data_IF_985359751077
#
_entry.id   IF_985359751077
#
_cell.length_a   1.000
_cell.length_b   1.000
_cell.length_c   1.000
_cell.angle_alpha   90.00
_cell.angle_beta   90.00
_cell.angle_gamma   90.00
#
_symmetry.space_group_name_H-M   'P 1'
#
loop_
_entity.id
_entity.type
_entity.pdbx_description
1 polymer ?
#
# COMPACT_ATOMS: atom_id res chain seq x y z
N UNK A 1 10.08 15.86 -7.99
CA UNK A 1 10.57 15.75 -6.63
C UNK A 1 9.75 14.35 -5.67
N UNK A 2 10.09 13.28 -5.52
CA UNK A 2 8.77 11.89 -4.71
C UNK A 2 8.47 12.38 -3.88
N UNK A 3 7.41 12.54 -3.81
CA UNK A 3 6.13 12.98 -2.14
C UNK A 3 6.64 11.44 -1.38
N UNK A 4 6.96 11.83 -0.30
CA UNK A 4 6.74 10.68 0.35
C UNK A 4 5.74 10.76 1.63
N UNK A 5 4.94 9.89 1.71
CA UNK A 5 3.67 9.98 3.39
C UNK A 5 4.19 9.07 4.19
N UNK A 6 4.28 9.09 5.40
CA UNK A 6 4.73 8.72 6.23
C UNK A 6 3.92 8.70 7.88
N UNK A 7 2.60 9.47 7.28
CA UNK A 7 1.72 9.51 8.55
C UNK A 7 0.74 8.39 8.76
N UNK A 8 0.07 7.86 9.89
CA UNK A 8 -0.94 7.48 9.80
C UNK A 8 -2.03 7.53 9.61
N UNK A 9 -2.90 7.01 8.63
CA UNK A 9 -3.80 7.02 8.03
C UNK A 9 -4.00 7.64 6.24
N UNK A 10 -2.96 7.85 5.94
CA UNK A 10 -2.31 8.55 4.64
C UNK A 10 -2.35 6.72 3.69
N UNK A 11 -3.18 7.31 2.86
CA UNK A 11 -3.30 6.61 1.94
C UNK A 11 -2.79 6.78 0.24
N UNK A 12 -3.20 5.80 -0.89
CA UNK A 12 -2.85 5.84 -2.51
C UNK A 12 -3.41 5.18 -2.93
N UNK A 13 -3.96 5.95 -4.12
CA UNK A 13 -4.87 5.20 -5.06
C UNK A 13 -4.36 4.93 -6.26
N UNK A 14 -4.53 4.08 -7.13
CA UNK A 14 -4.40 3.65 -8.59
C UNK A 14 -4.28 2.84 -8.98
N UNK A 15 -4.07 3.16 -10.43
CA UNK A 15 -4.41 1.93 -11.58
C UNK A 15 -3.20 0.64 -11.36
N UNK A 16 -2.20 1.14 -11.26
CA UNK A 16 -0.84 0.41 -11.30
C UNK A 16 -0.07 0.36 -10.34
N UNK A 17 0.18 0.07 -9.43
CA UNK A 17 1.74 0.00 -8.21
C UNK A 17 3.06 -0.72 -7.84
N UNK A 18 4.07 0.52 -7.92
CA UNK A 18 5.33 -0.74 -7.00
C UNK A 18 5.18 -1.27 -6.15
N UNK A 19 4.89 -2.01 -5.14
CA UNK A 19 4.68 -2.84 -4.15
C UNK A 19 6.67 -3.28 -3.61
N UNK A 20 6.92 -2.97 -2.41
CA UNK A 20 8.28 -3.28 -1.94
C UNK A 20 8.50 -3.47 -0.76
N UNK A 21 8.36 -4.98 -0.02
CA UNK A 21 8.13 -5.31 1.24
C UNK A 21 9.60 -6.01 1.92
N UNK A 22 9.22 -6.44 3.16
CA UNK A 22 10.21 -7.34 3.64
C UNK A 22 9.20 -8.20 3.77
N UNK A 23 7.99 -8.39 3.85
CA UNK A 23 7.43 -9.25 4.71
C UNK A 23 6.07 -9.24 4.31
N UNK A 24 5.24 -9.87 3.88
CA UNK A 24 3.49 -9.83 3.75
C UNK A 24 2.72 -11.07 3.94
N UNK A 25 1.29 -10.87 4.65
CA UNK A 25 1.01 -11.88 5.13
C UNK A 25 0.62 -12.76 4.39
N UNK A 26 0.64 -14.56 4.72
CA UNK A 26 0.97 -15.17 3.31
C UNK A 26 -0.52 -15.77 3.22
N UNK A 27 -1.68 -15.17 3.60
CA UNK A 27 -2.80 -15.52 3.04
C UNK A 27 -3.25 -14.20 3.26
N UNK A 28 -3.79 -13.19 1.78
CA UNK A 28 -4.55 -12.62 1.44
C UNK A 28 -6.03 -12.88 2.44
N UNK A 29 -6.97 -11.85 3.36
CA UNK A 29 -8.32 -11.49 3.25
C UNK A 29 -8.94 -10.78 2.40
N UNK A 30 -10.56 -11.89 2.12
CA UNK A 30 -11.46 -11.37 0.93
C UNK A 30 -12.49 -10.42 1.79
N UNK A 31 -12.46 -9.29 1.36
CA UNK A 31 -13.47 -8.34 2.47
C UNK A 31 -14.36 -7.71 1.20
N UNK A 32 -14.84 -6.98 1.24
CA UNK A 32 -15.87 -6.27 0.10
C UNK A 32 -15.91 -4.56 1.60
N UNK A 33 -15.85 -3.24 0.25
CA UNK A 33 -15.74 -2.07 0.66
C UNK A 33 -16.35 -1.28 -0.37
N UNK A 34 -17.19 -0.28 0.77
CA UNK A 34 -18.15 0.52 0.17
C UNK A 34 -16.79 1.85 -0.14
N UNK A 35 -17.19 2.23 -1.30
CA UNK A 35 -16.48 3.52 -2.12
C UNK A 35 -17.29 5.09 -2.03
N UNK A 36 -16.84 5.36 -1.93
CA UNK A 36 -17.16 7.01 -2.21
C UNK A 36 -18.65 7.35 -2.86
N UNK A 37 -18.61 6.53 -3.77
CA UNK A 37 -20.21 6.72 -4.64
C UNK A 37 -21.20 5.47 -3.79
N UNK A 38 -20.89 5.19 -2.98
CA UNK A 38 -21.99 4.25 -2.45
C UNK A 38 -21.66 2.73 -2.97
N UNK A 39 -20.73 2.56 -4.06
CA UNK A 39 -20.45 1.52 -4.72
C UNK A 39 -19.28 0.41 -4.02
N UNK A 40 -19.99 -1.02 -3.64
CA UNK A 40 -19.29 -2.08 -2.86
C UNK A 40 -18.39 -2.61 -4.09
N UNK A 41 -16.84 -2.52 -3.64
CA UNK A 41 -15.81 -3.60 -4.12
C UNK A 41 -15.45 -4.29 -3.55
N UNK A 42 -15.46 -5.35 -3.92
CA UNK A 42 -14.80 -6.71 -3.27
C UNK A 42 -13.03 -6.49 -3.60
N UNK A 43 -12.05 -6.79 -2.42
CA UNK A 43 -10.58 -6.99 -2.64
C UNK A 43 -9.97 -8.19 -2.11
N UNK A 44 -9.04 -8.54 -2.48
CA UNK A 44 -7.93 -9.01 -1.39
C UNK A 44 -7.37 -8.08 -1.03
N UNK A 45 -7.53 -8.19 0.75
CA UNK A 45 -6.43 -7.42 1.27
C UNK A 45 -5.55 -8.08 1.93
N UNK A 46 -4.41 -7.75 1.87
CA UNK A 46 -2.80 -8.11 2.17
C UNK A 46 -2.41 -7.07 3.56
N UNK A 47 -1.56 -7.64 3.99
CA UNK A 47 -1.22 -7.20 5.52
C UNK A 47 0.36 -7.19 5.43
N UNK A 48 1.44 -5.86 4.94
CA UNK A 48 2.56 -6.22 5.25
C UNK A 48 2.76 -6.09 7.07
N UNK A 49 3.98 -6.73 7.45
CA UNK A 49 4.73 -6.91 8.96
C UNK A 49 5.84 -5.98 9.27
N UNK A 50 6.66 -5.63 8.20
CA UNK A 50 7.77 -5.14 8.26
C UNK A 50 7.83 -4.37 6.96
N UNK A 51 8.19 -3.16 7.30
CA UNK A 51 8.73 -2.04 6.15
C UNK A 51 8.36 -2.40 4.96
N UNK A 52 7.11 -1.35 4.59
CA UNK A 52 6.77 -1.14 3.37
C UNK A 52 6.74 0.42 2.29
N UNK A 53 7.18 -0.20 1.35
CA UNK A 53 6.97 1.05 0.59
C UNK A 53 6.00 0.68 -0.84
N UNK A 54 5.16 1.46 -1.11
CA UNK A 54 3.98 1.68 -2.51
C UNK A 54 4.16 2.91 -2.94
N UNK A 55 4.22 2.86 -4.46
CA UNK A 55 4.56 4.25 -5.08
C UNK A 55 3.67 3.93 -6.53
N UNK A 56 2.65 4.83 -6.47
CA UNK A 56 2.27 4.94 -7.95
C UNK A 56 2.74 4.88 -9.05
N UNK A 57 2.69 4.09 -9.84
CA UNK A 57 3.60 3.74 -11.44
C UNK A 57 2.37 4.26 -12.67
N UNK A 58 1.12 4.49 -11.80
CA UNK A 58 0.10 4.61 -13.05
C UNK A 58 -1.36 5.01 -12.31
N UNK A 59 -1.36 6.75 -12.59
CA UNK A 59 -2.65 7.19 -11.93
C UNK A 59 -3.67 6.21 -12.35
N UNK A 60 -5.03 6.67 -11.01
CA UNK A 60 -5.76 6.28 -11.09
C UNK A 60 -7.05 6.36 -11.99
N UNK A 61 -7.34 5.30 -12.76
CA UNK A 61 -8.41 5.46 -13.99
C UNK A 61 -9.90 6.47 -13.15
N UNK A 62 -10.15 7.48 -14.20
CA UNK A 62 -11.33 7.92 -13.49
C UNK A 62 -12.77 7.27 -13.58
N UNK A 63 -12.64 6.46 -14.14
CA UNK A 63 -13.90 5.22 -14.16
C UNK A 63 -14.03 4.27 -12.90
N UNK A 64 -12.81 4.01 -12.30
CA UNK A 64 -12.33 3.26 -11.07
C UNK A 64 -12.93 4.31 -9.33
N UNK A 65 -13.77 3.65 -8.92
CA UNK A 65 -14.57 4.37 -7.43
C UNK A 65 -13.46 4.29 -6.33
N UNK A 66 -13.43 5.56 -6.07
CA UNK A 66 -12.49 5.92 -5.10
C UNK A 66 -12.65 5.64 -3.77
N UNK A 67 -11.81 5.21 -3.09
CA UNK A 67 -12.27 4.18 -1.87
C UNK A 67 -11.79 5.31 -0.42
N UNK A 68 -11.09 6.29 -0.59
CA UNK A 68 -10.49 6.94 0.59
C UNK A 68 -10.71 8.66 -0.13
N UNK A 69 -11.48 9.85 0.45
CA UNK A 69 -11.45 11.20 -0.18
C UNK A 69 -9.70 11.71 0.03
N UNK A 70 -8.88 11.88 1.04
CA UNK A 70 -8.15 11.65 1.45
C UNK A 70 -6.94 11.00 0.44
N UNK A 71 -7.19 10.17 -0.08
CA UNK A 71 -5.96 9.20 -0.73
C UNK A 71 -5.14 10.15 -1.91
N UNK A 72 -3.96 10.26 -2.01
CA UNK A 72 -3.18 10.34 -3.43
C UNK A 72 -3.43 9.27 -4.46
N UNK A 73 -3.69 10.62 -5.58
CA UNK A 73 -3.66 9.64 -6.55
C UNK A 73 -2.63 10.12 -7.83
N UNK A 74 -1.46 11.32 -7.12
CA UNK A 74 -0.84 11.33 -8.39
C UNK A 74 0.65 10.73 -8.64
N UNK A 75 0.99 10.94 -9.75
CA UNK A 75 1.63 9.85 -9.90
C UNK A 75 3.24 10.23 -9.48
N UNK A 76 4.06 9.16 -8.80
CA UNK A 76 5.14 9.12 -8.65
C UNK A 76 4.98 9.11 -6.40
N UNK A 77 4.16 9.51 -6.13
CA UNK A 77 3.36 9.26 -4.65
C UNK A 77 3.45 8.14 -4.09
N UNK A 78 4.58 8.28 -2.65
CA UNK A 78 4.91 7.08 -2.28
C UNK A 78 4.56 7.00 -1.29
N UNK A 79 3.69 6.43 -0.62
CA UNK A 79 3.65 5.66 1.00
C UNK A 79 4.76 4.57 1.47
N UNK A 80 5.06 5.05 2.63
CA UNK A 80 6.64 4.61 3.29
C UNK A 80 6.26 4.57 4.83
N UNK A 81 6.31 2.85 5.10
CA UNK A 81 5.93 2.98 6.58
C UNK A 81 6.28 1.30 7.10
N UNK A 82 6.09 1.32 8.25
CA UNK A 82 6.32 0.11 9.01
C UNK A 82 5.30 -1.09 8.63
N UNK A 83 4.05 -0.58 8.84
CA UNK A 83 2.83 -1.71 8.28
C UNK A 83 1.81 -0.82 7.34
N UNK A 84 1.79 -1.14 6.17
CA UNK A 84 0.82 -1.31 5.27
C UNK A 84 -0.32 -2.20 4.95
N UNK A 85 -1.56 -1.94 5.13
CA UNK A 85 -2.93 -2.67 4.29
C UNK A 85 -2.40 -2.49 2.55
N UNK A 86 -2.78 -3.06 1.95
CA UNK A 86 -2.90 -3.30 0.67
C UNK A 86 -4.33 -4.10 -0.08
N UNK A 87 -4.74 -3.04 -0.77
CA UNK A 87 -6.34 -3.85 -1.36
C UNK A 87 -6.02 -3.76 -2.82
N UNK A 88 -5.93 -5.11 -3.38
CA UNK A 88 -6.26 -5.49 -5.03
C UNK A 88 -7.54 -5.95 -5.24
N UNK A 89 -7.64 -5.41 -6.64
CA UNK A 89 -9.05 -6.26 -7.28
C UNK A 89 -8.85 -7.70 -7.40
N UNK A 90 -7.84 -8.38 -8.02
CA UNK A 90 -7.09 -9.82 -8.12
C UNK A 90 -5.93 -10.32 -7.16
N UNK A 91 -5.94 -11.42 -7.00
CA UNK A 91 -4.77 -12.12 -6.07
C UNK A 91 -3.54 -11.69 -6.06
N UNK A 92 -2.18 -10.90 -6.02
CA UNK A 92 -0.97 -10.76 -6.44
C UNK A 92 0.26 -11.66 -5.77
N UNK A 93 0.85 -12.00 -6.16
CA UNK A 93 2.33 -12.39 -5.41
C UNK A 93 3.65 -11.75 -5.62
N UNK A 94 3.78 -11.62 -4.61
CA UNK A 94 5.47 -10.73 -4.54
C UNK A 94 6.24 -11.74 -5.09
N UNK A 95 7.61 -11.53 -5.70
CA UNK A 95 8.58 -12.00 -6.06
C UNK A 95 9.44 -11.79 -5.09
N UNK A 96 10.92 -12.80 -4.85
CA UNK A 96 11.68 -12.54 -4.16
C UNK A 96 12.80 -11.56 -4.81
N UNK A 97 13.30 -10.38 -4.26
CA UNK A 97 14.46 -9.51 -5.45
C UNK A 97 15.54 -9.87 -4.92
N UNK A 98 15.94 -9.71 -3.04
CA UNK A 98 16.87 -9.79 -2.43
C UNK A 98 16.96 -11.03 -1.72
N UNK A 99 17.76 -11.85 -1.50
CA UNK A 99 17.80 -12.22 0.18
C UNK A 99 19.38 -11.89 0.43
N UNK A 100 19.34 -11.06 1.19
CA UNK A 100 20.78 -10.40 2.07
C UNK A 100 20.58 -11.20 3.24
N UNK A 101 20.26 -11.98 3.65
CA UNK A 101 20.27 -13.29 4.60
C UNK A 101 18.79 -14.09 4.78
N UNK A 102 19.27 -15.17 5.21
CA UNK A 102 17.52 -15.55 5.64
C UNK A 102 16.54 -15.22 6.10
N UNK A 103 16.25 -13.89 7.17
CA UNK A 103 15.94 -12.95 7.70
C UNK A 103 15.37 -11.91 7.11
N UNK A 104 16.57 -11.48 6.21
CA UNK A 104 16.37 -9.78 5.53
C UNK A 104 16.28 -9.89 4.09
N UNK A 105 15.02 -10.91 3.90
CA UNK A 105 14.34 -11.15 2.30
C UNK A 105 13.75 -9.97 2.09
N UNK A 106 13.75 -9.46 0.70
CA UNK A 106 12.75 -8.25 0.24
C UNK A 106 12.09 -8.60 -1.10
N UNK A 107 11.04 -8.28 -0.93
CA UNK A 107 9.92 -9.04 -1.84
C UNK A 107 9.21 -7.95 -2.64
N UNK A 108 9.16 -7.33 -4.17
CA UNK A 108 8.63 -6.65 -4.74
C UNK A 108 7.62 -7.26 -5.94
N UNK A 109 6.49 -6.31 -6.25
CA UNK A 109 6.01 -6.42 -7.37
C UNK A 109 5.37 -5.31 -8.19
N UNK A 110 5.63 -5.37 -9.58
CA UNK A 110 4.54 -3.89 -10.26
C UNK A 110 3.35 -5.03 -10.02
N UNK A 111 2.41 -4.41 -9.44
CA UNK A 111 1.01 -4.51 -9.63
C UNK A 111 0.21 -3.51 -10.61
N UNK A 112 -0.28 -4.45 -12.07
CA UNK A 112 -1.00 -4.07 -13.09
C UNK A 112 -2.53 -3.73 -12.76
N UNK A 113 -3.16 -3.88 -11.44
CA UNK A 113 -4.56 -3.44 -11.42
C UNK A 113 -4.74 -2.85 -10.13
N UNK A 114 -5.63 -2.12 -10.11
CA UNK A 114 -6.27 -0.75 -9.26
C UNK A 114 -5.89 -1.40 -7.81
N UNK A 115 -5.02 -0.63 -7.20
CA UNK A 115 -4.30 -0.63 -5.92
C UNK A 115 -5.14 0.37 -4.88
N UNK A 116 -5.51 0.03 -3.89
CA UNK A 116 -5.76 0.76 -2.73
C UNK A 116 -4.84 0.50 -1.54
N UNK A 117 -4.04 1.33 -0.81
CA UNK A 117 -2.68 0.92 -0.23
C UNK A 117 -2.99 2.50 1.26
N UNK A 118 -2.98 1.58 2.10
CA UNK A 118 -3.52 2.44 3.40
C UNK A 118 -2.24 2.29 4.43
N UNK A 119 -1.56 3.25 5.01
CA UNK A 119 -0.61 3.09 6.29
C UNK A 119 -1.35 2.65 7.46
N UNK A 120 -0.97 1.69 8.22
CA UNK A 120 -2.04 1.21 9.43
C UNK A 120 -0.64 1.54 11.22
N UNK A 121 0.81 1.11 10.77
CA UNK A 121 1.29 1.55 11.88
C UNK A 121 2.78 2.44 10.91
N UNK A 122 2.73 3.64 11.06
CA UNK A 122 3.79 4.24 10.57
C UNK A 122 5.40 4.05 11.15
N UNK A 123 7.00 4.84 10.33
CA UNK A 123 7.56 4.28 10.83
C UNK A 123 7.91 4.44 12.71
N UNK A 124 8.36 3.61 13.05
CA UNK A 124 8.93 4.07 14.48
C UNK A 124 9.49 5.54 14.82
N UNK A 125 10.54 5.76 14.31
CA UNK A 125 10.45 7.49 14.42
C UNK A 125 9.72 8.57 14.21
N UNK A 126 8.40 7.77 13.11
CA UNK A 126 7.51 9.03 13.42
C UNK A 126 6.43 9.21 14.76
N UNK A 127 6.32 7.50 15.37
CA UNK A 127 5.84 7.61 16.71
C UNK A 127 5.96 8.19 17.81
N UNK A 128 7.86 8.12 17.22
CA UNK A 128 8.72 8.92 18.77
C UNK A 128 8.25 10.39 19.03
N UNK A 129 8.63 10.96 17.40
CA UNK A 129 8.45 12.03 16.98
C UNK A 129 7.24 12.81 17.67
N UNK A 130 6.24 12.15 17.64
CA UNK A 130 4.36 12.73 17.54
C UNK A 130 4.30 12.82 18.92
N UNK A 131 5.56 11.95 20.12
CA UNK A 131 5.29 11.62 21.73
C UNK A 131 6.05 12.52 21.91
N UNK A 132 6.63 13.40 21.44
CA UNK A 132 7.85 14.46 22.13
C UNK A 132 7.75 15.65 21.58
N UNK A 133 6.45 15.91 21.45
CA UNK A 133 5.71 17.26 21.11
C UNK A 133 4.56 17.13 22.62
#
# INVERSE_FOLDING_TARGET
>A
MMIKYVGTGDSIECEASCIVTRKVSPKPIFIKIEALDGTFVNFFKYKTKIRATVTIIKELNPKEPIIDDISKLDLDSTLEAGTVEIYTKSRIKLELTSNFTSTHTIQNNIVNIFTYAKIVIPWQFMLDRALSV
#
